data_IF_329443060803
#
_entry.id   IF_329443060803
#
_cell.length_a   1.000
_cell.length_b   1.000
_cell.length_c   1.000
_cell.angle_alpha   90.00
_cell.angle_beta   90.00
_cell.angle_gamma   90.00
#
_symmetry.space_group_name_H-M   'P 1'
#
loop_
_entity.id
_entity.type
_entity.pdbx_description
1 polymer ?
#
# COMPACT_ATOMS: atom_id res chain seq x y z
N UNK A 1 4.25 -2.62 47.54
CA UNK A 1 3.38 -1.97 47.36
C UNK A 1 3.48 -1.87 45.36
N UNK A 2 3.27 -2.39 44.42
CA UNK A 2 2.99 -2.47 42.99
C UNK A 2 2.54 -1.03 42.39
N UNK A 3 3.47 -0.31 41.64
CA UNK A 3 3.10 0.53 40.90
C UNK A 3 2.42 0.06 39.82
N UNK A 4 0.68 1.11 39.43
CA UNK A 4 -0.06 0.84 38.02
C UNK A 4 1.17 0.77 37.45
N UNK A 5 1.50 -0.21 36.01
CA UNK A 5 2.18 0.14 34.57
C UNK A 5 1.06 0.65 34.00
N UNK A 6 1.11 1.79 33.81
CA UNK A 6 0.88 2.80 32.81
C UNK A 6 0.92 2.37 31.20
N UNK A 7 0.70 1.27 31.16
CA UNK A 7 0.90 0.89 29.33
C UNK A 7 0.68 2.32 28.43
N UNK A 8 1.40 3.02 27.53
CA UNK A 8 1.34 3.47 26.64
C UNK A 8 0.09 3.32 25.86
N UNK A 9 -1.35 3.87 25.82
CA UNK A 9 -2.32 3.51 24.64
C UNK A 9 -1.55 3.48 23.42
N UNK A 10 -1.05 2.63 22.82
CA UNK A 10 -0.73 3.04 20.90
C UNK A 10 -2.07 2.95 20.03
N UNK A 11 -1.73 4.34 19.62
CA UNK A 11 -2.91 4.51 18.85
C UNK A 11 -3.04 3.88 17.76
N UNK A 12 -4.62 3.10 17.69
CA UNK A 12 -4.89 2.44 16.52
C UNK A 12 -4.62 3.16 15.28
N UNK A 13 -3.99 3.73 14.79
CA UNK A 13 -3.27 3.89 13.84
C UNK A 13 -3.59 2.67 12.28
N UNK A 14 -5.44 2.63 12.22
CA UNK A 14 -5.33 2.06 11.51
C UNK A 14 -5.51 2.68 10.04
N UNK A 15 -4.65 2.29 8.21
CA UNK A 15 -5.20 3.15 7.58
C UNK A 15 -6.43 2.64 6.69
N UNK A 16 -7.52 4.31 7.19
CA UNK A 16 -9.02 3.99 6.42
C UNK A 16 -8.65 4.31 4.96
N UNK A 17 -9.03 3.64 4.25
CA UNK A 17 -8.88 3.57 3.23
C UNK A 17 -10.30 4.29 2.83
N UNK A 18 -11.42 4.23 3.34
CA UNK A 18 -12.55 5.48 3.18
C UNK A 18 -12.28 6.75 3.26
N UNK A 19 -11.40 7.17 3.71
CA UNK A 19 -10.93 8.28 3.94
C UNK A 19 -10.27 8.63 3.02
N UNK A 20 -9.44 8.14 1.76
CA UNK A 20 -8.79 8.24 0.76
C UNK A 20 -9.98 8.82 -0.80
N UNK A 21 -9.60 9.72 -1.18
CA UNK A 21 -10.23 9.88 -2.33
C UNK A 21 -10.21 8.65 -3.66
N UNK A 22 -10.77 8.49 -4.34
CA UNK A 22 -10.57 7.69 -5.57
C UNK A 22 -9.58 8.20 -6.27
N UNK A 23 -9.39 9.30 -6.53
CA UNK A 23 -7.78 9.86 -7.25
C UNK A 23 -6.78 9.58 -6.17
N UNK A 24 -6.55 9.72 -4.80
CA UNK A 24 -5.65 9.68 -4.22
C UNK A 24 -5.24 7.94 -4.71
N UNK A 25 -6.14 7.58 -4.35
CA UNK A 25 -6.18 5.95 -4.00
C UNK A 25 -5.85 5.39 -5.40
N UNK A 26 -5.88 5.56 -6.47
CA UNK A 26 -5.56 5.15 -7.97
C UNK A 26 -3.99 5.99 -7.97
N UNK A 27 -4.34 7.23 -7.67
CA UNK A 27 -2.27 7.62 -7.11
C UNK A 27 -1.18 6.40 -6.81
N UNK A 28 -1.78 6.36 -5.55
CA UNK A 28 -1.17 4.98 -4.58
C UNK A 28 -1.31 3.92 -5.15
N UNK A 29 -2.13 3.70 -5.63
CA UNK A 29 -2.32 2.03 -5.35
C UNK A 29 -2.62 1.72 -6.99
N UNK A 30 -2.86 2.14 -7.95
CA UNK A 30 -3.68 2.19 -9.00
C UNK A 30 -5.12 1.36 -9.23
N UNK A 31 -5.74 1.87 -7.54
CA UNK A 31 -7.02 0.83 -7.81
C UNK A 31 -8.06 1.43 -6.99
N UNK A 32 -8.87 2.21 -7.11
CA UNK A 32 -10.14 3.11 -6.54
C UNK A 32 -10.39 2.31 -5.36
N UNK A 33 -11.09 3.00 -4.17
CA UNK A 33 -11.23 2.36 -3.12
C UNK A 33 -12.17 1.29 -3.04
N UNK A 34 -13.50 1.14 -4.32
CA UNK A 34 -14.02 -0.34 -4.55
C UNK A 34 -13.03 -1.14 -4.80
N UNK A 35 -12.16 -0.90 -5.94
CA UNK A 35 -11.27 -1.91 -6.06
C UNK A 35 -10.50 -2.85 -5.28
N UNK A 36 -9.77 -2.09 -4.61
CA UNK A 36 -9.10 -2.24 -3.40
C UNK A 36 -10.10 -3.71 -2.35
N UNK A 37 -11.52 -2.78 -1.80
CA UNK A 37 -11.98 -3.55 -1.15
C UNK A 37 -12.43 -4.80 -2.13
N UNK A 38 -12.51 -4.86 -3.35
CA UNK A 38 -13.10 -6.32 -4.10
C UNK A 38 -11.89 -7.30 -4.06
N UNK A 39 -10.40 -6.54 -4.19
CA UNK A 39 -9.13 -7.57 -4.13
C UNK A 39 -9.23 -8.16 -2.71
N UNK A 40 -9.09 -7.28 -1.10
CA UNK A 40 -9.54 -7.92 -0.50
C UNK A 40 -10.23 -9.13 -0.36
N UNK A 41 -11.38 -8.99 -1.14
CA UNK A 41 -11.99 -10.40 -0.71
C UNK A 41 -11.40 -11.15 -1.80
N UNK A 42 -11.25 -11.40 -3.00
CA UNK A 42 -10.44 -12.14 -3.88
C UNK A 42 -9.30 -12.80 -3.64
N UNK A 43 -8.52 -12.23 -2.57
CA UNK A 43 -7.19 -12.23 -2.27
C UNK A 43 -7.44 -13.45 -0.71
N UNK A 44 -8.15 -13.93 -0.11
CA UNK A 44 -9.22 -14.47 0.63
C UNK A 44 -8.08 -14.50 2.07
N UNK A 45 -7.01 -13.18 2.23
CA UNK A 45 -6.45 -12.83 2.87
C UNK A 45 -7.16 -12.83 4.57
N UNK A 46 -6.58 -13.23 5.99
CA UNK A 46 -7.05 -13.39 6.95
C UNK A 46 -7.71 -11.69 7.33
N UNK A 47 -8.25 -11.93 8.06
CA UNK A 47 -8.78 -10.39 8.64
C UNK A 47 -7.92 -9.40 9.12
N UNK A 48 -6.95 -10.26 10.18
CA UNK A 48 -6.10 -9.66 10.61
C UNK A 48 -4.54 -10.69 10.45
N UNK A 49 -3.28 -9.91 9.84
CA UNK A 49 -1.93 -10.07 10.06
C UNK A 49 -1.20 -10.11 11.25
N UNK A 50 -0.58 -11.07 11.50
CA UNK A 50 0.95 -10.71 12.85
C UNK A 50 1.89 -10.36 11.95
N UNK A 51 2.30 -9.10 12.16
CA UNK A 51 3.97 -9.15 11.50
C UNK A 51 5.23 -9.97 12.56
N UNK A 52 6.03 -10.34 12.08
CA UNK A 52 7.47 -10.47 13.17
C UNK A 52 7.16 -9.26 13.89
N UNK A 53 7.27 -8.42 13.86
CA UNK A 53 7.13 -7.18 14.53
C UNK A 53 6.36 -7.43 15.97
N UNK A 54 5.19 -8.43 16.13
CA UNK A 54 4.25 -8.33 16.83
C UNK A 54 2.90 -7.56 16.89
N UNK A 55 2.66 -6.73 15.83
CA UNK A 55 2.12 -5.90 15.36
C UNK A 55 0.71 -6.47 14.11
N UNK A 56 -0.56 -6.27 15.34
CA UNK A 56 -1.37 -6.93 14.29
C UNK A 56 -1.81 -5.95 13.34
N UNK A 57 -2.38 -6.14 11.94
CA UNK A 57 -1.96 -5.10 10.58
C UNK A 57 -3.84 -5.53 10.35
N UNK A 58 -4.73 -4.38 9.95
CA UNK A 58 -5.66 -5.18 9.06
C UNK A 58 -5.78 -5.57 7.61
N UNK A 59 -6.06 -6.61 7.81
CA UNK A 59 -5.99 -7.27 5.51
C UNK A 59 -5.85 -6.05 4.83
N UNK A 60 -6.47 -4.71 4.66
CA UNK A 60 -6.88 -4.16 3.92
C UNK A 60 -5.63 -2.77 3.81
N UNK A 61 -4.99 -2.72 5.04
CA UNK A 61 -3.40 -2.29 5.21
C UNK A 61 -2.54 -3.13 4.55
N UNK A 62 -2.57 -3.93 5.00
CA UNK A 62 -1.60 -5.38 4.17
C UNK A 62 -1.39 -5.02 2.87
N UNK A 63 -2.91 -4.89 2.66
CA UNK A 63 -2.86 -4.95 0.71
C UNK A 63 -2.62 -3.69 0.23
N UNK A 64 -2.89 -2.41 1.15
CA UNK A 64 -2.59 -1.06 0.33
C UNK A 64 -0.79 -0.94 0.21
N UNK A 65 -0.15 -1.51 1.43
CA UNK A 65 1.17 -1.63 1.43
C UNK A 65 1.42 -2.47 0.15
N UNK A 66 1.33 -3.59 -0.29
CA UNK A 66 1.32 -4.55 -0.86
C UNK A 66 1.39 -3.50 -2.41
N UNK A 67 0.25 -2.95 -2.74
CA UNK A 67 0.09 -2.44 -4.04
C UNK A 67 0.73 -0.84 -4.07
N UNK A 68 0.69 -0.41 -3.01
CA UNK A 68 1.88 0.59 -3.31
C UNK A 68 2.99 0.37 -3.08
N UNK A 69 3.77 -0.88 -3.06
CA UNK A 69 4.95 -1.41 -3.46
C UNK A 69 5.12 -1.69 -4.60
N UNK A 70 3.99 -2.47 -5.35
CA UNK A 70 4.02 -3.27 -6.71
C UNK A 70 3.27 -1.89 -7.41
N UNK A 71 3.39 -0.69 -7.05
CA UNK A 71 3.07 0.62 -8.08
C UNK A 71 4.52 1.21 -7.93
N UNK A 72 5.19 0.58 -7.90
CA UNK A 72 7.03 1.01 -8.62
C UNK A 72 7.24 0.33 -9.74
N UNK A 73 7.98 1.61 -10.42
CA UNK A 73 8.18 3.11 -10.54
C UNK A 73 7.22 3.77 -10.82
N UNK A 74 6.63 4.47 -9.60
CA UNK A 74 5.47 6.01 -9.93
C UNK A 74 6.31 7.19 -10.33
N UNK A 75 7.02 6.77 -11.53
CA UNK A 75 7.62 7.78 -12.39
C UNK A 75 8.09 6.74 -13.82
N UNK A 76 7.37 6.78 -14.78
CA UNK A 76 7.62 6.26 -15.67
C UNK A 76 8.45 7.87 -16.67
N UNK A 77 8.18 8.82 -16.15
CA UNK A 77 9.37 9.90 -16.25
C UNK A 77 10.56 10.02 -15.52
N UNK A 78 10.54 8.67 -14.83
CA UNK A 78 11.98 8.46 -14.07
C UNK A 78 13.06 7.43 -14.73
N UNK A 79 12.32 6.11 -14.88
CA UNK A 79 12.85 5.34 -15.95
C UNK A 79 12.97 5.48 -17.28
N UNK A 80 12.58 6.87 -17.97
CA UNK A 80 13.02 7.36 -19.44
C UNK A 80 14.44 8.03 -18.72
N UNK A 81 14.58 8.49 -17.45
CA UNK A 81 15.67 8.65 -17.26
C UNK A 81 17.09 7.74 -17.03
N UNK A 82 16.49 6.90 -16.38
CA UNK A 82 17.24 5.73 -16.08
C UNK A 82 17.74 4.83 -17.37
N UNK A 83 16.37 4.27 -18.11
CA UNK A 83 16.18 3.30 -18.85
C UNK A 83 16.03 3.59 -20.42
N UNK A 84 16.66 5.25 -20.84
CA UNK A 84 16.94 6.00 -22.08
C UNK A 84 16.90 5.06 -23.36
N UNK A 85 16.07 4.91 -23.99
CA UNK A 85 15.81 3.97 -24.95
C UNK A 85 15.78 5.18 -25.79
N UNK A 86 17.76 5.08 -26.52
CA UNK A 86 18.14 5.39 -27.61
C UNK A 86 16.64 4.74 -28.91
N UNK A 87 15.85 5.71 -29.40
CA UNK A 87 15.33 5.18 -30.44
C UNK A 87 16.53 4.18 -31.65
N UNK A 88 16.14 3.05 -31.82
CA UNK A 88 16.39 2.41 -32.93
C UNK A 88 16.26 3.09 -34.05
N UNK A 89 17.33 3.77 -34.25
CA UNK A 89 17.62 4.61 -35.86
C UNK A 89 16.98 3.48 -36.79
N UNK A 90 15.61 4.09 -37.23
CA UNK A 90 15.45 3.33 -38.75
C UNK A 90 16.61 3.74 -39.59
N UNK A 91 17.03 2.53 -40.31
CA UNK A 91 17.84 2.34 -41.46
C UNK A 91 17.09 3.19 -42.56
N UNK A 92 18.05 3.50 -43.55
CA UNK A 92 17.58 4.57 -44.82
C UNK A 92 16.67 4.02 -45.66
#
# INVERSE_FOLDING_TARGET
MAHPVEHPVVPNNRFCLTAATDVDAELDFRFDAAGILLLTSLFVLPEWMITKHRNCVHMTDVLCILLHRLSYPKRLAGMRKTYGRSEPAAPP
#
